data_IF_996082302627
#
_entry.id   IF_996082302627
#
_cell.length_a   1.000
_cell.length_b   1.000
_cell.length_c   1.000
_cell.angle_alpha   90.00
_cell.angle_beta   90.00
_cell.angle_gamma   90.00
#
_symmetry.space_group_name_H-M   'P 1'
#
loop_
_entity.id
_entity.type
_entity.pdbx_description
1 polymer ?
#
# COMPACT_ATOMS: atom_id res chain seq x y z
N UNK A 1 8.43 9.13 17.96
CA UNK A 1 9.18 7.81 17.70
C UNK A 1 9.96 7.47 16.46
N UNK A 2 10.66 6.54 16.77
CA UNK A 2 11.34 5.96 16.02
C UNK A 2 11.17 5.55 14.23
N UNK A 3 9.91 5.18 14.59
CA UNK A 3 9.59 4.69 13.00
C UNK A 3 7.99 5.95 12.64
N UNK A 4 7.86 5.81 11.46
CA UNK A 4 7.69 7.04 10.76
C UNK A 4 6.91 6.14 9.19
N UNK A 5 7.36 5.41 8.30
CA UNK A 5 7.12 4.44 7.69
C UNK A 5 7.10 2.74 8.03
N UNK A 6 5.82 2.46 6.94
CA UNK A 6 5.77 1.22 6.71
C UNK A 6 5.65 1.18 5.20
N UNK A 7 6.67 0.59 4.57
CA UNK A 7 7.31 -0.31 3.34
C UNK A 7 6.56 -1.38 3.08
N UNK A 8 5.41 -1.50 2.45
CA UNK A 8 4.98 -2.61 1.91
C UNK A 8 5.24 -3.06 0.30
N UNK A 9 6.25 -3.82 -0.11
CA UNK A 9 6.76 -4.38 -1.01
C UNK A 9 5.44 -5.51 -1.26
N UNK A 10 4.80 -5.39 -3.02
CA UNK A 10 4.37 -6.51 -3.39
C UNK A 10 5.05 -7.34 -4.17
N UNK A 11 5.43 -8.51 -3.01
CA UNK A 11 6.21 -9.83 -3.98
C UNK A 11 6.00 -10.20 -5.24
N UNK A 12 6.61 -11.34 -5.44
CA UNK A 12 7.03 -11.62 -6.89
C UNK A 12 5.53 -11.85 -7.79
N UNK A 13 5.62 -10.61 -8.58
CA UNK A 13 4.24 -10.03 -9.65
C UNK A 13 4.37 -10.33 -11.27
N UNK A 14 5.03 -11.89 -11.12
CA UNK A 14 4.88 -12.11 -12.07
C UNK A 14 3.71 -12.46 -12.95
N UNK A 15 3.33 -11.35 -13.32
CA UNK A 15 1.83 -10.94 -14.32
C UNK A 15 2.00 -11.93 -15.50
N UNK A 16 1.85 -12.96 -15.70
CA UNK A 16 1.11 -13.29 -16.98
C UNK A 16 -0.05 -12.60 -16.58
N UNK A 17 -0.10 -11.87 -18.00
CA UNK A 17 -0.99 -11.00 -18.84
C UNK A 17 -1.69 -10.01 -17.76
N UNK A 18 -0.71 -8.85 -18.39
CA UNK A 18 -1.04 -7.59 -17.70
C UNK A 18 -2.40 -7.36 -16.65
N UNK A 19 -2.93 -8.01 -15.64
CA UNK A 19 -3.25 -7.75 -14.76
C UNK A 19 -3.06 -6.58 -13.65
N UNK A 20 -1.49 -6.28 -13.60
CA UNK A 20 -0.78 -5.55 -12.16
C UNK A 20 -1.72 -4.55 -11.91
N UNK A 21 -1.95 -3.61 -13.40
CA UNK A 21 -2.72 -2.58 -12.61
C UNK A 21 -4.24 -2.69 -11.92
N UNK A 22 -4.86 -3.85 -11.95
CA UNK A 22 -5.59 -3.75 -11.19
C UNK A 22 -5.42 -4.43 -9.85
N UNK A 23 -4.15 -5.38 -9.87
CA UNK A 23 -4.24 -6.20 -8.60
C UNK A 23 -3.89 -4.89 -7.34
N UNK A 24 -2.93 -4.21 -8.34
CA UNK A 24 -2.04 -3.13 -7.13
C UNK A 24 -3.45 -2.04 -7.03
N UNK A 25 -4.28 -1.42 -7.94
CA UNK A 25 -5.26 -0.78 -7.49
C UNK A 25 -5.97 -1.18 -6.58
N UNK A 26 -7.04 -2.40 -6.50
CA UNK A 26 -7.31 -3.52 -5.71
C UNK A 26 -6.72 -3.54 -3.88
N UNK A 27 -5.72 -3.52 -3.97
CA UNK A 27 -4.77 -3.94 -2.99
C UNK A 27 -5.04 -2.88 -2.33
N UNK A 28 -4.32 -1.35 -2.68
CA UNK A 28 -4.17 -0.24 -2.34
C UNK A 28 -5.98 0.41 -1.71
N UNK A 29 -7.03 -0.17 -2.40
CA UNK A 29 -8.29 0.28 -1.87
C UNK A 29 -8.19 -0.96 -0.40
N UNK A 30 -8.24 -2.38 -0.49
CA UNK A 30 -8.39 -3.02 0.63
C UNK A 30 -7.32 -2.40 1.96
N UNK A 31 -6.31 -1.89 1.68
CA UNK A 31 -5.39 -1.20 2.48
C UNK A 31 -6.12 0.02 3.40
N UNK A 32 -6.50 0.89 2.49
CA UNK A 32 -7.11 2.03 2.71
C UNK A 32 -8.49 1.95 3.65
N UNK A 33 -9.20 0.80 3.26
CA UNK A 33 -10.28 0.38 4.30
C UNK A 33 -10.24 -0.40 5.27
N UNK A 34 -8.63 -1.49 5.04
CA UNK A 34 -8.13 -1.87 6.84
C UNK A 34 -8.48 -0.76 7.90
N UNK A 35 -7.60 0.81 7.13
CA UNK A 35 -6.82 1.47 7.62
C UNK A 35 -7.85 2.55 8.35
N UNK A 36 -8.91 2.52 7.91
CA UNK A 36 -10.07 3.19 7.77
C UNK A 36 -10.62 3.32 9.41
N UNK A 37 -10.27 2.65 10.26
CA UNK A 37 -11.22 2.84 11.56
C UNK A 37 -10.02 4.21 12.32
N UNK A 38 -8.12 3.30 11.97
CA UNK A 38 -7.32 4.05 12.43
C UNK A 38 -6.86 5.87 11.84
N UNK A 39 -6.25 6.85 12.42
CA UNK A 39 -6.42 8.09 12.18
C UNK A 39 -4.68 8.62 12.29
N UNK A 40 -4.28 9.67 11.64
CA UNK A 40 -3.10 9.69 11.73
C UNK A 40 -2.04 8.73 10.68
N UNK A 41 -2.50 8.80 9.47
CA UNK A 41 -1.87 8.00 8.46
C UNK A 41 -1.76 8.47 7.03
N UNK A 42 -0.78 8.39 6.39
CA UNK A 42 -1.13 8.97 4.83
C UNK A 42 -0.49 7.46 4.08
N UNK A 43 -1.35 7.05 3.38
CA UNK A 43 -0.86 5.60 2.23
C UNK A 43 -0.91 6.79 0.70
N UNK A 44 0.70 6.07 0.30
CA UNK A 44 1.20 6.36 -0.75
C UNK A 44 1.49 5.17 -1.37
N UNK A 45 0.98 4.79 -2.89
CA UNK A 45 0.91 3.42 -2.79
C UNK A 45 1.51 3.89 -4.90
N UNK A 46 2.44 3.52 -5.12
CA UNK A 46 3.41 3.53 -6.55
C UNK A 46 2.91 1.53 -7.37
N UNK A 47 3.82 1.95 -8.05
CA UNK A 47 3.42 0.74 -9.18
C UNK A 47 4.12 -0.86 -8.45
N UNK A 48 5.03 -0.83 -7.79
CA UNK A 48 5.99 -1.80 -7.15
C UNK A 48 5.31 -1.98 -5.61
N UNK A 49 5.19 -1.01 -5.00
CA UNK A 49 5.30 -0.60 -3.46
C UNK A 49 4.27 0.40 -3.32
N UNK A 50 4.03 0.57 -1.76
CA UNK A 50 3.10 1.04 -1.24
C UNK A 50 3.94 1.54 0.41
N UNK A 51 3.93 2.97 0.47
CA UNK A 51 4.06 3.64 1.99
C UNK A 51 3.20 3.94 2.44
N UNK A 52 3.18 3.55 3.74
CA UNK A 52 2.07 4.21 5.20
C UNK A 52 3.02 4.90 5.95
N UNK A 53 2.70 6.23 5.47
CA UNK A 53 3.68 7.37 6.91
C UNK A 53 2.61 7.49 7.90
N UNK A 54 3.01 7.49 9.03
CA UNK A 54 2.38 7.36 10.15
C UNK A 54 3.10 9.18 11.09
N UNK A 55 1.33 9.58 10.88
CA UNK A 55 1.77 10.94 11.86
C UNK A 55 2.39 10.73 13.09
N UNK A 56 3.00 11.68 13.42
CA UNK A 56 2.98 11.72 14.78
C UNK A 56 2.30 12.03 15.76
#
# INVERSE_FOLDING_TARGET
MIYDHILVRYGELTLKGGNRKTFVSQLRSNVKRALMPLKGYEVKANRDRMYIQLEP
#
